data_IF_784064433639
#
_entry.id   IF_784064433639
#
_cell.length_a   1.000
_cell.length_b   1.000
_cell.length_c   1.000
_cell.angle_alpha   90.00
_cell.angle_beta   90.00
_cell.angle_gamma   90.00
#
_symmetry.space_group_name_H-M   'P 1'
#
loop_
_entity.id
_entity.type
_entity.pdbx_description
1 polymer ?
#
# COMPACT_ATOMS: atom_id res chain seq x y z
N UNK A 1 -5.60 3.96 13.07
CA UNK A 1 -5.25 2.75 11.64
C UNK A 1 -3.90 2.44 12.57
N UNK A 2 -3.45 1.33 12.04
CA UNK A 2 -1.98 0.56 12.42
C UNK A 2 -1.30 1.66 12.64
N UNK A 3 -0.44 2.12 10.93
CA UNK A 3 0.38 2.92 10.92
C UNK A 3 0.45 4.12 11.99
N UNK A 4 -0.78 4.60 12.79
CA UNK A 4 -0.93 5.90 13.47
C UNK A 4 -0.81 5.61 15.42
N UNK A 5 -0.32 4.09 15.45
CA UNK A 5 0.11 3.41 16.71
C UNK A 5 1.11 3.05 16.93
N UNK A 6 2.11 3.32 15.22
CA UNK A 6 3.30 2.76 15.60
C UNK A 6 4.17 4.65 15.47
N UNK A 7 3.86 5.66 14.73
CA UNK A 7 4.08 6.49 14.17
C UNK A 7 4.12 7.67 15.88
N UNK A 8 5.51 7.89 16.54
CA UNK A 8 5.67 8.64 17.58
C UNK A 8 5.31 7.90 18.65
N UNK A 9 4.93 6.63 18.99
CA UNK A 9 4.57 5.60 19.78
C UNK A 9 5.74 4.34 20.21
N UNK A 10 6.72 4.42 19.21
CA UNK A 10 7.42 3.26 19.40
C UNK A 10 9.08 4.04 19.73
N UNK A 11 10.16 3.63 20.97
CA UNK A 11 11.27 3.92 21.43
C UNK A 11 11.88 4.06 20.19
N UNK A 12 12.19 3.50 19.16
CA UNK A 12 13.33 2.91 18.02
C UNK A 12 12.64 4.18 17.35
N UNK A 13 13.26 5.08 16.65
CA UNK A 13 13.41 5.76 15.55
C UNK A 13 12.89 4.97 14.06
N UNK A 14 13.68 3.58 13.91
CA UNK A 14 12.88 2.81 12.49
C UNK A 14 11.84 2.44 12.40
N UNK A 15 10.75 2.71 13.71
CA UNK A 15 9.30 2.47 14.14
C UNK A 15 8.91 3.56 13.32
N UNK A 16 9.25 5.03 13.43
CA UNK A 16 8.19 6.02 12.43
C UNK A 16 8.92 6.00 10.90
N UNK A 17 10.41 5.69 10.64
CA UNK A 17 10.59 5.64 9.42
C UNK A 17 9.79 4.65 8.64
N UNK A 18 9.89 2.83 9.51
CA UNK A 18 9.00 2.03 8.66
C UNK A 18 7.19 3.01 8.29
N UNK A 19 6.78 3.48 9.62
CA UNK A 19 4.93 4.02 9.39
C UNK A 19 5.05 5.24 8.57
N UNK A 20 6.01 5.94 8.13
CA UNK A 20 5.96 6.80 7.34
C UNK A 20 5.46 7.18 5.98
N UNK A 21 6.15 6.09 4.89
CA UNK A 21 5.63 5.42 3.46
C UNK A 21 4.31 5.00 3.80
N UNK A 22 4.19 4.18 4.69
CA UNK A 22 2.63 3.77 4.33
C UNK A 22 1.70 5.20 4.36
N UNK A 23 2.04 6.45 5.60
CA UNK A 23 0.90 7.39 5.71
C UNK A 23 1.10 8.25 4.73
N UNK A 24 2.50 8.66 4.24
CA UNK A 24 2.84 9.48 3.10
C UNK A 24 2.10 9.15 1.60
N UNK A 25 2.03 7.55 1.23
CA UNK A 25 1.33 7.43 0.00
C UNK A 25 0.28 7.33 0.12
N UNK A 26 -0.41 6.50 1.33
CA UNK A 26 -1.97 7.01 1.09
C UNK A 26 -2.40 8.25 1.22
N UNK A 27 -1.63 9.73 1.72
CA UNK A 27 -2.15 10.66 1.59
C UNK A 27 -1.82 11.22 0.48
N UNK A 28 -1.19 11.14 -0.23
CA UNK A 28 -0.40 11.64 -1.88
C UNK A 28 -1.26 10.53 -3.03
N UNK A 29 -1.52 9.35 -2.66
CA UNK A 29 -1.99 8.57 -3.67
C UNK A 29 -2.90 7.74 -3.76
N UNK A 30 -4.09 7.60 -2.56
CA UNK A 30 -4.83 7.55 -2.11
C UNK A 30 -6.23 6.53 -3.70
N UNK A 31 -5.87 7.81 -4.80
CA UNK A 31 -6.68 7.08 -5.59
C UNK A 31 -6.62 6.01 -6.51
N UNK A 32 -4.92 5.96 -6.50
CA UNK A 32 -4.65 4.57 -7.21
C UNK A 32 -4.86 3.48 -6.45
N UNK A 33 -4.75 3.96 -5.18
CA UNK A 33 -4.66 2.51 -4.00
C UNK A 33 -6.09 1.88 -4.14
N UNK A 34 -7.36 3.26 -4.23
CA UNK A 34 -8.71 2.89 -4.14
C UNK A 34 -8.98 2.11 -5.64
N UNK A 35 -8.35 2.51 -7.19
CA UNK A 35 -8.69 1.92 -8.12
C UNK A 35 -8.37 0.69 -8.46
N UNK A 36 -6.93 -0.07 -7.30
CA UNK A 36 -6.16 -1.14 -7.37
C UNK A 36 -7.15 -2.10 -6.63
N UNK A 37 -8.12 -1.56 -5.48
CA UNK A 37 -9.00 -2.36 -5.17
C UNK A 37 -10.38 -2.40 -5.20
N UNK A 38 -10.55 -1.58 -6.22
CA UNK A 38 -12.17 -1.68 -7.12
C UNK A 38 -12.05 -2.56 -8.55
N UNK A 39 -10.77 -2.47 -9.23
CA UNK A 39 -10.33 -3.07 -10.35
C UNK A 39 -10.40 -4.86 -10.10
N UNK A 40 -9.50 -4.88 -8.93
CA UNK A 40 -8.92 -6.40 -8.30
C UNK A 40 -7.83 -6.59 -8.72
N UNK A 41 -7.14 -5.39 -9.32
CA UNK A 41 -5.49 -5.58 -10.36
C UNK A 41 -4.77 -4.28 -9.95
N UNK A 42 -3.86 -4.43 -9.99
CA UNK A 42 -2.92 -3.13 -10.50
C UNK A 42 -3.21 -2.80 -11.87
N UNK A 43 -3.94 -1.34 -11.22
CA UNK A 43 -4.25 -0.13 -13.03
C UNK A 43 -2.89 -0.06 -13.33
N UNK A 44 -1.99 -0.01 -13.04
CA UNK A 44 -0.51 1.22 -12.83
C UNK A 44 0.58 -0.10 -14.26
N UNK A 45 1.08 0.24 -15.24
CA UNK A 45 1.56 -0.42 -16.41
C UNK A 45 3.13 -0.44 -15.36
N UNK A 46 3.32 -1.87 -15.32
CA UNK A 46 4.80 -2.50 -14.44
C UNK A 46 5.14 -3.05 -15.39
N UNK A 47 5.88 -3.45 -16.27
CA UNK A 47 6.70 -4.05 -17.30
C UNK A 47 7.85 -5.27 -16.77
N UNK A 48 8.11 -5.02 -15.27
CA UNK A 48 8.24 -6.01 -14.68
C UNK A 48 7.56 -7.08 -13.94
N UNK A 49 6.19 -6.73 -13.82
CA UNK A 49 5.09 -7.76 -13.02
C UNK A 49 4.92 -8.69 -14.01
N UNK A 50 5.59 -9.91 -13.71
CA UNK A 50 5.29 -11.15 -14.80
C UNK A 50 3.83 -11.22 -14.66
N UNK A 51 3.40 -11.09 -15.94
CA UNK A 51 1.62 -11.09 -16.56
C UNK A 51 0.92 -12.59 -15.55
N UNK A 52 0.95 -12.61 -14.37
CA UNK A 52 -0.06 -13.31 -13.89
C UNK A 52 -1.38 -12.57 -13.57
N UNK A 53 -2.34 -12.54 -14.68
CA UNK A 53 -3.76 -11.91 -14.58
C UNK A 53 -4.18 -13.27 -13.85
N UNK A 54 -3.91 -13.43 -12.95
CA UNK A 54 -5.27 -14.59 -12.12
C UNK A 54 -5.66 -13.94 -11.07
N UNK A 55 -7.40 -13.67 -11.07
CA UNK A 55 -8.18 -12.83 -10.25
C UNK A 55 -7.86 -13.50 -9.29
N UNK A 56 -7.99 -12.50 -8.03
CA UNK A 56 -8.07 -12.68 -6.61
C UNK A 56 -9.96 -12.75 -6.65
N UNK A 57 -10.44 -14.01 -6.59
CA UNK A 57 -11.65 -14.49 -6.59
C UNK A 57 -11.80 -15.86 -6.64
N UNK A 58 -10.66 -16.57 -6.79
CA UNK A 58 -11.28 -17.99 -6.67
C UNK A 58 -10.55 -18.63 -5.39
N UNK A 59 -11.76 -18.34 -4.39
CA UNK A 59 -11.87 -18.70 -2.73
C UNK A 59 -12.79 -18.15 -2.05
#
# INVERSE_FOLDING_TARGET
>A
NVAGLIAGKTLCAFGDAAATPALTTLKNFRAEYEAHVREGRCTVPAPWRRRHAAPVSAH
#
